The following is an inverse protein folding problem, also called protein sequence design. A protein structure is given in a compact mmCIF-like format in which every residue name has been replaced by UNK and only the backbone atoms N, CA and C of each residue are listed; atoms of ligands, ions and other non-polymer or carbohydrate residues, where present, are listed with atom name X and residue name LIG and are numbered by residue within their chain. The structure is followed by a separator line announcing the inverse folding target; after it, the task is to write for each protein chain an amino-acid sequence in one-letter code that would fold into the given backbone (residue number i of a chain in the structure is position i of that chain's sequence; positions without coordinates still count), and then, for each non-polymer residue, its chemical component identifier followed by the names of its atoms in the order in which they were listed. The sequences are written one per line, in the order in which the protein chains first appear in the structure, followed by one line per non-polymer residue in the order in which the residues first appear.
data_IF_917540249115
#
_entry.id   IF_917540249115
#
_cell.length_a   1.000
_cell.length_b   1.000
_cell.length_c   1.000
_cell.angle_alpha   90.00
_cell.angle_beta   90.00
_cell.angle_gamma   90.00
#
_symmetry.space_group_name_H-M   'P 1'
#
loop_
_entity.id
_entity.type
_entity.pdbx_description
1 polymer ?
#
# COMPACT_ATOMS: atom_id res chain seq x y z
N UNK A 1 24.46 -1.98 -1.19
CA UNK A 1 24.32 -1.71 -2.49
C UNK A 1 23.00 -1.52 -2.23
N UNK A 2 22.77 -0.49 -3.10
CA UNK A 2 21.70 0.32 -3.32
C UNK A 2 20.95 -0.37 -5.11
N UNK A 3 20.37 -0.84 -5.37
CA UNK A 3 19.27 -1.22 -6.31
C UNK A 3 18.57 0.29 -6.94
N UNK A 4 19.16 0.96 -8.04
CA UNK A 4 18.53 1.98 -8.46
C UNK A 4 17.61 0.65 -10.14
N UNK A 5 16.52 0.38 -10.20
CA UNK A 5 15.97 0.79 -11.81
C UNK A 5 15.79 1.75 -12.32
N UNK A 6 16.83 2.13 -13.46
CA UNK A 6 16.73 2.93 -14.44
C UNK A 6 16.07 2.55 -15.69
N UNK A 7 14.29 2.71 -15.42
CA UNK A 7 13.41 3.02 -16.46
C UNK A 7 14.21 3.62 -17.58
N UNK A 8 14.98 2.69 -18.50
CA UNK A 8 15.58 3.40 -19.85
C UNK A 8 14.33 3.03 -21.21
N UNK A 9 13.22 3.58 -21.36
CA UNK A 9 12.49 3.95 -22.65
C UNK A 9 13.75 4.02 -23.93
N UNK A 10 13.46 2.60 -24.36
CA UNK A 10 14.30 2.81 -25.76
C UNK A 10 13.17 2.63 -26.35
N UNK A 11 12.85 3.74 -27.65
CA UNK A 11 11.86 4.10 -28.66
C UNK A 11 12.66 2.79 -29.54
N UNK A 12 11.96 1.45 -29.90
CA UNK A 12 12.55 0.59 -31.32
C UNK A 12 11.38 1.22 -32.47
N UNK A 13 11.35 2.16 -32.99
CA UNK A 13 11.16 2.19 -34.24
C UNK A 13 12.02 1.67 -35.20
N UNK A 14 10.38 0.35 -35.39
CA UNK A 14 10.53 -0.80 -36.70
C UNK A 14 10.10 -0.03 -37.79
N UNK A 15 11.11 -0.04 -38.75
CA UNK A 15 10.65 0.81 -40.14
C UNK A 15 10.19 -1.02 -40.95
N UNK A 16 9.08 -1.24 -41.30
CA UNK A 16 8.95 -2.18 -42.02
C UNK A 16 7.66 -1.72 -42.60
N UNK A 17 7.16 -1.85 -43.80
CA UNK A 17 5.86 -1.56 -44.72
C UNK A 17 4.31 -2.44 -44.57
N UNK A 18 4.21 -2.72 -43.46
CA UNK A 18 3.22 -3.35 -42.68
C UNK A 18 2.99 -3.56 -41.24
N UNK A 19 2.93 -1.99 -40.77
CA UNK A 19 2.43 -2.10 -39.28
C UNK A 19 1.43 -1.71 -39.21
N UNK A 20 0.50 -2.88 -39.33
CA UNK A 20 -0.41 -2.96 -38.01
C UNK A 20 -0.24 -2.62 -36.60
N UNK A 21 -0.66 -0.92 -36.53
CA UNK A 21 -0.91 -0.35 -35.43
C UNK A 21 -1.32 -1.53 -33.91
N UNK A 22 0.02 -2.24 -33.42
CA UNK A 22 -0.32 -2.70 -32.27
C UNK A 22 -1.03 -2.02 -31.18
N UNK A 23 -2.57 -2.12 -31.15
CA UNK A 23 -3.44 -1.29 -29.79
C UNK A 23 -2.27 -1.52 -28.56
N UNK A 24 -2.06 -0.33 -28.52
CA UNK A 24 -1.94 0.16 -26.94
C UNK A 24 -2.31 -0.30 -25.99
N UNK A 25 -1.95 -1.79 -25.35
CA UNK A 25 -2.57 -1.90 -24.17
C UNK A 25 -2.35 -1.39 -23.32
N UNK A 26 -3.25 -0.25 -22.82
CA UNK A 26 -3.53 0.72 -22.43
C UNK A 26 -4.47 -0.01 -20.92
N UNK A 27 -4.13 -0.87 -20.64
CA UNK A 27 -4.90 -1.38 -19.05
C UNK A 27 -5.06 -1.04 -18.27
N UNK A 28 -5.83 0.21 -17.97
CA UNK A 28 -5.96 0.93 -16.43
C UNK A 28 -6.48 -0.74 -15.59
N UNK A 29 -5.79 -0.93 -14.53
CA UNK A 29 -5.99 -2.03 -13.95
C UNK A 29 -7.86 -1.25 -13.00
N UNK A 30 -8.67 -2.70 -13.10
CA UNK A 30 -9.72 -2.49 -12.65
C UNK A 30 -9.94 -2.64 -11.32
N UNK A 31 -10.31 -1.85 -10.33
CA UNK A 31 -10.02 -2.47 -8.86
C UNK A 31 -10.68 -3.76 -8.54
N UNK A 32 -9.79 -4.90 -8.00
CA UNK A 32 -10.45 -6.12 -7.63
C UNK A 32 -11.36 -5.82 -6.13
N UNK A 33 -12.23 -7.50 -6.68
CA UNK A 33 -13.59 -7.11 -5.47
C UNK A 33 -12.45 -7.84 -4.32
N UNK A 34 -12.89 -6.95 -2.83
CA UNK A 34 -12.24 -6.66 -1.61
C UNK A 34 -13.23 -7.71 -1.14
N UNK A 35 -13.14 -8.82 -0.12
CA UNK A 35 -13.30 -9.41 0.63
C UNK A 35 -14.60 -9.34 1.06
N UNK A 36 -15.84 -9.74 1.44
CA UNK A 36 -17.17 -9.52 2.42
C UNK A 36 -16.74 -9.34 3.73
N UNK A 37 -16.10 -9.83 4.10
CA UNK A 37 -15.75 -10.09 5.50
C UNK A 37 -14.43 -10.69 5.89
N UNK A 38 -13.41 -10.47 6.45
CA UNK A 38 -12.11 -10.47 6.89
C UNK A 38 -11.87 -9.83 8.38
N UNK A 39 -10.82 -10.96 8.94
CA UNK A 39 -10.36 -10.53 10.25
C UNK A 39 -8.93 -10.85 9.90
N UNK A 40 -8.13 -9.92 10.40
CA UNK A 40 -6.56 -9.56 10.12
C UNK A 40 -5.95 -8.88 11.52
N UNK A 41 -4.76 -8.95 12.06
CA UNK A 41 -3.74 -7.94 12.51
C UNK A 41 -3.52 -6.84 11.72
N UNK A 42 -3.61 -5.90 12.46
CA UNK A 42 -3.50 -4.24 12.20
C UNK A 42 -2.68 -3.54 12.97
N UNK A 43 -1.38 -3.22 12.32
CA UNK A 43 -0.65 -2.14 12.74
C UNK A 43 -0.85 -1.01 12.50
N UNK A 44 -1.14 -0.10 13.69
CA UNK A 44 -1.29 1.69 13.61
C UNK A 44 0.10 2.33 13.74
N UNK A 45 0.71 2.40 12.30
CA UNK A 45 2.01 3.13 13.61
C UNK A 45 1.49 4.81 13.38
N UNK A 46 2.16 5.76 14.69
CA UNK A 46 1.91 6.85 15.07
C UNK A 46 3.40 7.75 14.64
N UNK A 47 3.21 8.94 14.15
CA UNK A 47 4.54 9.62 13.90
C UNK A 47 4.37 11.14 14.40
N UNK A 48 5.03 11.94 15.61
CA UNK A 48 4.77 12.71 15.90
C UNK A 48 6.14 13.46 16.02
N UNK A 49 5.75 14.94 15.58
CA UNK A 49 7.45 15.90 16.34
C UNK A 49 6.83 16.82 17.47
N UNK A 50 7.54 16.24 18.75
CA UNK A 50 7.50 17.15 19.92
C UNK A 50 8.18 18.37 20.06
N UNK A 51 7.60 19.00 20.92
CA UNK A 51 8.50 20.51 21.05
C UNK A 51 9.83 20.60 21.28
N UNK A 52 10.48 18.96 21.61
CA UNK A 52 11.88 19.05 21.59
C UNK A 52 12.52 19.07 20.15
N UNK A 53 11.99 18.93 18.98
CA UNK A 53 12.17 18.65 17.75
C UNK A 53 12.43 17.43 17.17
N UNK A 54 12.35 16.41 18.27
CA UNK A 54 12.82 15.13 17.87
C UNK A 54 11.28 14.38 17.20
N UNK A 55 12.05 13.78 16.50
CA UNK A 55 11.00 12.59 16.04
C UNK A 55 10.54 11.27 16.58
N UNK A 56 8.83 11.46 16.98
CA UNK A 56 8.34 10.21 18.12
C UNK A 56 7.63 9.35 17.38
N UNK A 57 8.14 8.39 17.44
CA UNK A 57 7.03 6.77 16.49
C UNK A 57 6.74 5.98 17.65
N UNK A 58 5.71 5.93 17.28
CA UNK A 58 4.71 4.78 18.23
C UNK A 58 4.42 3.86 17.22
N UNK A 59 4.10 2.51 17.37
CA UNK A 59 3.45 1.80 16.80
C UNK A 59 2.21 0.89 18.22
N UNK A 60 1.33 0.31 17.33
CA UNK A 60 -0.08 -0.26 18.14
C UNK A 60 -0.41 -1.92 17.11
N UNK A 61 -0.90 -2.63 18.03
CA UNK A 61 -0.79 -3.73 17.09
C UNK A 61 -2.53 -3.93 17.51
N UNK A 62 -3.53 -4.60 16.62
CA UNK A 62 -5.31 -4.67 16.39
C UNK A 62 -5.48 -5.85 16.10
N UNK A 63 -6.62 -6.49 16.79
CA UNK A 63 -6.90 -7.25 15.81
C UNK A 63 -8.10 -6.47 15.34
N UNK A 64 -8.32 -6.93 13.92
CA UNK A 64 -8.97 -5.92 13.03
C UNK A 64 -9.98 -7.23 12.56
N UNK A 65 -11.41 -6.78 12.85
CA UNK A 65 -12.28 -7.62 11.58
C UNK A 65 -13.41 -6.77 11.37
N UNK A 66 -14.06 -6.89 10.11
CA UNK A 66 -15.33 -6.36 9.31
C UNK A 66 -15.86 -7.21 8.51
N UNK A 67 -17.47 -6.52 8.46
CA UNK A 67 -18.35 -7.35 7.78
C UNK A 67 -19.03 -6.31 7.12
N UNK A 68 -18.55 -6.05 5.63
CA UNK A 68 -19.21 -4.85 5.05
C UNK A 68 -20.73 -5.74 4.53
N UNK A 69 -21.45 -6.57 4.94
CA UNK A 69 -22.89 -6.87 4.32
C UNK A 69 -23.37 -6.13 5.85
N UNK A 70 -23.01 -5.94 7.08
CA UNK A 70 -23.29 -5.66 8.36
C UNK A 70 -23.18 -4.26 8.25
N UNK A 71 -22.34 -3.70 7.58
CA UNK A 71 -21.67 -2.84 8.22
C UNK A 71 -20.83 -2.73 9.49
N UNK A 72 -20.17 -3.80 10.28
CA UNK A 72 -19.67 -3.59 11.06
C UNK A 72 -18.27 -3.47 10.92
N UNK A 73 -17.47 -2.77 11.72
CA UNK A 73 -16.00 -2.94 11.79
C UNK A 73 -15.66 -3.12 12.98
N UNK A 74 -14.66 -4.14 13.69
CA UNK A 74 -14.71 -4.26 15.18
C UNK A 74 -13.01 -4.30 15.37
N UNK A 75 -12.34 -3.50 16.08
CA UNK A 75 -10.86 -3.35 16.80
C UNK A 75 -10.91 -4.01 17.91
N UNK A 76 -9.82 -4.66 18.10
CA UNK A 76 -9.38 -5.23 19.64
C UNK A 76 -7.86 -5.47 19.69
N UNK A 77 -7.47 -4.21 20.32
CA UNK A 77 -6.26 -4.69 20.68
C UNK A 77 -5.50 -4.40 21.90
N UNK A 78 -4.09 -3.98 22.17
CA UNK A 78 -3.62 -3.56 23.25
C UNK A 78 -2.98 -2.38 23.33
N UNK A 79 -2.21 -1.19 22.88
CA UNK A 79 -1.40 -0.55 22.74
C UNK A 79 -0.15 -0.94 23.40
N UNK A 80 0.71 -1.13 22.88
CA UNK A 80 1.97 -1.56 23.18
C UNK A 80 2.56 -0.17 22.90
N UNK A 81 2.98 0.68 23.86
CA UNK A 81 3.47 1.29 24.10
C UNK A 81 5.12 0.99 24.38
N UNK A 82 6.16 1.54 23.38
CA UNK A 82 7.89 0.95 23.35
C UNK A 82 8.20 2.15 24.00
N UNK A 83 8.49 2.41 25.49
CA UNK A 83 9.84 3.56 25.77
C UNK A 83 10.94 4.03 24.79
N UNK A 84 10.55 5.25 24.82
CA UNK A 84 11.21 5.83 23.76
C UNK A 84 13.14 5.24 24.40
N UNK A 85 13.62 4.55 23.39
CA UNK A 85 15.08 3.81 23.33
C UNK A 85 16.27 4.93 23.21
#
# INVERSE_FOLDING_TARGET
MFYYAVFTTFNILIAGSNTKLIRSLTHKPKPCCLPKQHSSQMIISTSMVLPDNKLHSSYSTYNFSYDSNRGLIALKGQATSIPDG
#
